data_IF_236991669023
#
_entry.id   IF_236991669023
#
_cell.length_a   1.000
_cell.length_b   1.000
_cell.length_c   1.000
_cell.angle_alpha   90.00
_cell.angle_beta   90.00
_cell.angle_gamma   90.00
#
_symmetry.space_group_name_H-M   'P 1'
#
loop_
_entity.id
_entity.type
_entity.pdbx_description
1 polymer ?
#
# COMPACT_ATOMS: atom_id res chain seq x y z
N UNK A 1 -25.42 5.52 5.67
CA UNK A 1 -24.18 5.02 5.90
C UNK A 1 -23.52 5.67 6.45
N UNK A 2 -22.70 5.10 7.07
CA UNK A 2 -21.40 5.37 8.13
C UNK A 2 -20.30 5.63 7.88
N UNK A 3 -20.41 6.87 6.96
CA UNK A 3 -18.75 7.14 6.67
C UNK A 3 -17.96 7.35 8.00
N UNK A 4 -16.57 6.69 7.97
CA UNK A 4 -15.27 6.11 8.49
C UNK A 4 -14.68 6.94 7.88
N UNK A 5 -13.60 7.68 9.14
CA UNK A 5 -12.40 8.55 8.67
C UNK A 5 -11.10 7.68 9.20
N UNK A 6 -10.22 7.36 8.01
CA UNK A 6 -8.36 6.88 8.93
C UNK A 6 -7.98 7.97 8.84
N UNK A 7 -7.53 7.93 9.77
CA UNK A 7 -6.11 9.25 9.81
C UNK A 7 -4.59 8.13 9.88
N UNK A 8 -3.70 8.90 9.45
CA UNK A 8 -2.06 8.93 9.39
C UNK A 8 -1.12 10.10 9.41
N UNK A 9 -0.68 10.36 10.45
CA UNK A 9 0.88 11.32 10.21
C UNK A 9 2.32 10.49 9.85
N UNK A 10 2.67 11.61 9.18
CA UNK A 10 4.53 10.93 8.09
C UNK A 10 5.10 11.98 8.90
N UNK A 11 6.42 12.04 9.79
CA UNK A 11 7.43 13.07 10.34
C UNK A 11 8.52 12.75 9.47
N UNK A 12 9.43 13.92 8.73
CA UNK A 12 10.63 13.81 8.43
C UNK A 12 11.67 13.16 9.93
N UNK A 13 12.52 12.72 9.47
CA UNK A 13 13.56 12.77 10.64
C UNK A 13 14.87 12.80 9.48
N UNK A 14 16.36 12.42 10.45
CA UNK A 14 17.48 12.64 9.59
C UNK A 14 17.15 11.95 8.32
N UNK A 15 18.21 12.73 7.54
CA UNK A 15 18.58 12.57 5.48
C UNK A 15 16.87 11.96 5.30
N UNK A 16 16.13 11.53 4.82
CA UNK A 16 15.18 10.79 4.06
C UNK A 16 14.22 9.85 4.70
N UNK A 17 14.17 9.39 6.18
CA UNK A 17 13.88 8.51 7.05
C UNK A 17 12.41 9.18 7.91
N UNK A 18 11.38 8.63 7.47
CA UNK A 18 10.23 9.26 8.14
C UNK A 18 10.00 7.87 8.70
N UNK A 19 9.21 8.65 9.95
CA UNK A 19 8.34 7.85 11.26
C UNK A 19 6.65 8.53 10.89
N UNK A 20 6.20 7.20 10.33
CA UNK A 20 4.35 7.31 10.21
C UNK A 20 3.66 6.63 11.06
N UNK A 21 2.88 7.36 11.83
CA UNK A 21 2.04 7.15 12.59
C UNK A 21 1.01 6.93 12.48
N UNK A 22 0.04 5.81 12.92
CA UNK A 22 -1.80 5.83 12.55
C UNK A 22 -2.03 4.99 14.41
N UNK A 23 -2.74 4.96 14.93
CA UNK A 23 -3.11 4.94 16.67
C UNK A 23 -2.03 4.81 16.96
N UNK A 24 -2.40 3.79 17.75
CA UNK A 24 -0.73 3.02 18.25
C UNK A 24 0.49 2.56 17.95
N UNK A 25 0.43 2.53 16.71
CA UNK A 25 1.65 1.83 15.59
C UNK A 25 2.53 3.15 15.20
N UNK A 26 3.11 2.48 14.81
CA UNK A 26 4.21 3.30 14.15
C UNK A 26 4.93 1.92 13.10
N UNK A 27 5.57 2.83 11.58
CA UNK A 27 5.85 2.02 10.64
C UNK A 27 7.35 3.33 10.31
N UNK A 28 8.34 2.91 10.01
CA UNK A 28 9.58 3.06 9.52
C UNK A 28 9.68 3.15 8.02
N UNK A 29 9.73 4.37 7.08
CA UNK A 29 9.67 4.25 5.85
C UNK A 29 11.00 5.25 5.83
N UNK A 30 11.92 4.45 4.61
CA UNK A 30 13.38 4.70 4.13
C UNK A 30 13.04 5.03 2.85
N UNK A 31 14.53 5.22 2.53
CA UNK A 31 14.79 4.78 0.55
C UNK A 31 16.12 3.48 0.78
N UNK A 32 16.34 3.10 -0.19
CA UNK A 32 17.26 2.56 -0.57
C UNK A 32 18.70 3.40 -0.78
N UNK A 33 19.59 3.03 -0.35
CA UNK A 33 20.91 3.54 -0.30
C UNK A 33 21.38 4.39 -2.00
N UNK A 34 21.08 3.29 -2.75
CA UNK A 34 21.05 4.05 -4.78
C UNK A 34 20.22 5.00 -4.78
N UNK A 35 19.16 5.49 -3.71
CA UNK A 35 18.06 6.50 -3.94
C UNK A 35 18.67 7.89 -2.82
N UNK A 36 19.67 7.55 -2.46
CA UNK A 36 19.73 8.20 -0.78
C UNK A 36 19.24 8.57 0.55
N UNK A 37 18.77 6.97 0.45
CA UNK A 37 18.32 6.55 1.90
C UNK A 37 19.51 6.33 2.83
N UNK A 38 19.08 4.92 3.91
CA UNK A 38 19.46 4.72 5.01
C UNK A 38 19.78 2.88 4.85
N UNK A 39 18.41 2.81 4.03
CA UNK A 39 17.76 1.37 4.05
C UNK A 39 17.45 0.51 5.12
N UNK A 40 16.78 1.51 6.26
CA UNK A 40 16.23 1.14 7.51
C UNK A 40 14.65 0.74 7.24
N UNK A 41 13.91 1.00 6.35
CA UNK A 41 13.10 0.71 6.17
C UNK A 41 12.64 0.12 4.77
N UNK A 42 10.86 0.08 4.27
CA UNK A 42 11.15 -0.01 3.18
C UNK A 42 10.63 0.99 2.71
N UNK A 43 10.69 1.36 1.52
CA UNK A 43 10.40 3.02 0.59
C UNK A 43 8.86 2.67 0.36
N UNK A 44 8.28 4.23 0.57
CA UNK A 44 6.87 4.63 0.39
C UNK A 44 6.13 3.92 -0.64
N UNK A 45 7.03 3.52 -1.91
CA UNK A 45 5.64 2.38 -3.03
C UNK A 45 6.02 1.53 -2.43
N UNK A 46 7.20 0.69 -1.64
CA UNK A 46 6.97 -0.53 -1.78
C UNK A 46 6.28 -0.68 -0.57
N UNK A 47 5.74 0.19 0.30
CA UNK A 47 5.12 0.22 1.57
C UNK A 47 3.56 -0.04 0.89
N UNK A 48 3.22 0.75 -0.16
CA UNK A 48 1.62 1.10 -0.99
C UNK A 48 1.75 -0.58 -1.26
N UNK A 49 2.99 -1.51 -1.85
CA UNK A 49 2.38 -2.77 -2.58
C UNK A 49 2.36 -3.92 -1.56
N UNK A 50 2.87 -3.49 -0.48
CA UNK A 50 2.44 -4.18 1.06
C UNK A 50 1.29 -4.03 1.11
N UNK A 51 0.62 -2.61 1.14
CA UNK A 51 -0.53 -2.14 1.92
C UNK A 51 -1.57 -2.94 0.86
N UNK A 52 -1.51 -3.26 -0.63
CA UNK A 52 -2.26 -3.92 -1.72
C UNK A 52 -2.30 -5.62 -1.02
N UNK A 53 -0.90 -6.18 -0.90
CA UNK A 53 -1.05 -7.81 -0.75
C UNK A 53 -1.66 -7.93 0.82
N UNK A 54 -1.59 -6.96 1.61
CA UNK A 54 -2.16 -6.96 3.30
C UNK A 54 -3.30 -7.13 3.49
N UNK A 55 -4.15 -5.89 2.61
CA UNK A 55 -5.64 -5.42 2.17
C UNK A 55 -6.28 -7.03 1.70
N UNK A 56 -5.88 -7.17 0.60
CA UNK A 56 -6.11 -8.60 -0.11
C UNK A 56 -6.16 -10.26 0.71
N UNK A 57 -5.07 -10.02 1.69
CA UNK A 57 -4.64 -11.13 2.55
C UNK A 57 -5.95 -11.11 4.04
N UNK A 58 -6.03 -9.90 4.28
CA UNK A 58 -7.76 -9.79 5.34
C UNK A 58 -8.36 -10.34 4.86
N UNK A 59 -8.73 -9.43 3.18
CA UNK A 59 -10.42 -9.87 2.54
C UNK A 59 -10.34 -10.83 2.49
N UNK A 60 -9.71 -12.06 2.09
CA UNK A 60 -9.25 -13.29 2.24
C UNK A 60 -9.58 -14.21 3.25
N UNK A 61 -8.94 -13.48 4.41
CA UNK A 61 -9.41 -14.07 5.78
C UNK A 61 -11.07 -14.17 6.23
N UNK A 62 -11.31 -13.00 5.41
CA UNK A 62 -12.72 -12.63 6.19
C UNK A 62 -13.49 -13.12 5.60
N UNK A 63 -13.36 -13.57 4.46
CA UNK A 63 -14.70 -13.80 3.73
C UNK A 63 -14.49 -15.16 3.17
N UNK A 64 -13.42 -15.92 3.15
CA UNK A 64 -13.15 -17.28 3.01
C UNK A 64 -14.13 -18.01 3.22
N UNK A 65 -14.97 -18.21 4.55
CA UNK A 65 -15.72 -18.93 5.17
C UNK A 65 -17.05 -18.84 3.99
N UNK A 66 -17.48 -17.45 3.58
CA UNK A 66 -18.81 -17.43 3.07
C UNK A 66 -19.19 -18.33 1.96
N UNK A 67 -17.08 -18.40 1.40
CA UNK A 67 -17.12 -19.11 -0.19
C UNK A 67 -16.98 -20.59 0.30
N UNK A 68 -17.03 -21.24 1.47
CA UNK A 68 -16.87 -23.14 1.74
C UNK A 68 -15.25 -22.72 1.14
N UNK A 69 -14.42 -21.85 1.00
CA UNK A 69 -12.61 -22.11 0.68
C UNK A 69 -12.14 -22.34 1.87
N UNK A 70 -11.67 -23.58 2.54
CA UNK A 70 -10.74 -23.33 3.83
C UNK A 70 -9.52 -22.88 3.07
N UNK A 71 -8.85 -21.61 3.63
CA UNK A 71 -7.33 -21.34 3.90
C UNK A 71 -6.13 -22.08 4.66
N UNK A 72 -5.40 -22.98 4.27
CA UNK A 72 -4.84 -23.51 4.57
C UNK A 72 -3.63 -22.80 4.94
N UNK A 73 -3.38 -22.11 3.73
CA UNK A 73 -2.12 -21.11 3.75
C UNK A 73 -2.47 -20.27 2.40
N UNK A 74 -2.12 -18.95 2.65
CA UNK A 74 -2.92 -17.89 1.63
C UNK A 74 -1.16 -16.52 1.41
N UNK A 75 -0.77 -16.20 0.74
CA UNK A 75 0.44 -15.65 0.17
C UNK A 75 -0.23 -14.74 -0.60
N UNK A 76 0.55 -13.31 -0.94
CA UNK A 76 0.30 -12.32 -2.31
C UNK A 76 1.62 -11.72 -2.33
N UNK A 77 2.04 -12.41 -3.66
CA UNK A 77 3.24 -11.79 -4.35
C UNK A 77 2.52 -10.22 -5.02
N UNK A 78 3.25 -8.97 -4.74
CA UNK A 78 3.17 -7.69 -5.83
C UNK A 78 4.30 -7.48 -5.80
N UNK A 79 4.03 -6.63 -7.34
CA UNK A 79 5.04 -5.98 -8.14
C UNK A 79 4.59 -5.02 -8.93
N UNK A 80 5.54 -4.17 -9.04
CA UNK A 80 4.98 -2.77 -9.80
C UNK A 80 6.00 -1.90 -10.53
N UNK A 81 5.42 -1.64 -11.69
CA UNK A 81 7.13 -0.70 -12.67
C UNK A 81 6.66 0.54 -12.52
N UNK A 82 8.00 1.41 -12.15
CA UNK A 82 8.05 3.06 -12.20
C UNK A 82 9.04 3.41 -12.52
N UNK A 83 8.90 3.98 -13.42
CA UNK A 83 9.83 5.39 -14.20
C UNK A 83 10.43 6.11 -13.18
N UNK A 84 11.65 6.00 -12.77
CA UNK A 84 12.16 7.30 -11.88
C UNK A 84 12.97 8.53 -12.75
N UNK A 85 12.39 8.31 -13.84
CA UNK A 85 12.96 9.87 -14.64
C UNK A 85 11.86 10.42 -14.66
N UNK A 86 10.65 10.49 -14.43
CA UNK A 86 9.64 11.23 -13.96
C UNK A 86 9.81 11.63 -12.28
N UNK A 87 9.88 11.00 -11.31
CA UNK A 87 10.54 11.55 -10.27
C UNK A 87 11.67 12.37 -10.08
N UNK A 88 12.58 12.18 -10.79
CA UNK A 88 14.08 12.91 -10.94
C UNK A 88 13.65 13.99 -11.98
N UNK A 89 12.32 14.13 -12.26
CA UNK A 89 12.05 15.05 -13.37
C UNK A 89 12.76 15.56 -15.06
N UNK A 90 13.42 14.28 -15.10
CA UNK A 90 14.45 14.00 -16.16
C UNK A 90 13.81 13.93 -17.55
N UNK A 91 12.53 13.18 -17.59
CA UNK A 91 11.23 13.44 -18.48
C UNK A 91 9.60 13.40 -17.95
N UNK A 92 8.99 13.94 -18.97
CA UNK A 92 7.31 13.87 -18.52
C UNK A 92 6.98 12.49 -17.98
N UNK A 93 7.35 11.72 -18.14
CA UNK A 93 6.66 10.35 -17.50
C UNK A 93 6.24 10.61 -16.53
N UNK A 94 4.97 9.80 -16.01
CA UNK A 94 4.23 9.92 -15.00
C UNK A 94 5.07 9.35 -13.72
N UNK A 95 5.50 9.81 -12.66
CA UNK A 95 6.25 9.97 -11.57
C UNK A 95 5.92 8.51 -10.49
N UNK A 96 4.32 7.88 -10.65
CA UNK A 96 3.99 6.96 -10.15
C UNK A 96 3.70 6.07 -10.78
N UNK A 97 3.78 4.71 -10.29
CA UNK A 97 3.47 3.04 -11.06
C UNK A 97 2.65 3.15 -12.25
N UNK A 98 3.20 2.82 -13.16
CA UNK A 98 2.77 2.76 -14.59
C UNK A 98 1.86 1.52 -14.67
N UNK A 99 2.48 0.36 -13.94
CA UNK A 99 1.68 -1.05 -14.05
C UNK A 99 1.78 -1.74 -12.59
N UNK A 100 0.73 -2.12 -11.88
CA UNK A 100 0.91 -3.35 -10.89
C UNK A 100 0.17 -4.41 -10.80
N UNK A 101 1.22 -5.85 -10.75
CA UNK A 101 0.46 -6.89 -10.89
C UNK A 101 0.84 -8.06 -9.76
N UNK A 102 0.14 -8.54 -9.20
CA UNK A 102 -0.08 -9.40 -8.23
C UNK A 102 -0.40 -10.91 -9.05
N UNK A 103 0.11 -12.17 -7.59
CA UNK A 103 -0.04 -13.57 -8.15
C UNK A 103 -0.70 -14.02 -6.49
N UNK A 104 -1.76 -14.29 -6.40
CA UNK A 104 -2.05 -15.19 -5.26
C UNK A 104 -1.76 -16.36 -5.06
N UNK A 105 -1.35 -16.87 -4.12
CA UNK A 105 -1.13 -18.80 -3.27
C UNK A 105 -1.57 -18.91 -2.47
N UNK A 106 -2.52 -20.20 -2.95
CA UNK A 106 -3.97 -20.19 -2.43
C UNK A 106 -3.63 -21.75 -2.04
N UNK A 107 -3.48 -22.09 -0.79
CA UNK A 107 -3.41 -23.18 -0.25
C UNK A 107 -5.00 -24.11 -0.19
N UNK A 108 -5.44 -24.84 -0.30
CA UNK A 108 -6.99 -24.94 -0.20
C UNK A 108 -7.05 -26.28 -0.53
N UNK A 109 -8.24 -27.28 -0.22
CA UNK A 109 -9.11 -28.45 -0.79
C UNK A 109 -10.43 -28.13 -1.99
N UNK A 110 -10.56 -26.58 -1.39
CA UNK A 110 -11.59 -26.27 -2.58
C UNK A 110 -11.71 -26.37 -3.66
N UNK A 111 -12.58 -27.03 -5.06
CA UNK A 111 -12.71 -27.00 -5.99
C UNK A 111 -11.92 -26.05 -6.74
N UNK A 112 -11.57 -25.49 -7.58
CA UNK A 112 -11.12 -24.44 -8.73
C UNK A 112 -12.17 -23.30 -8.65
N UNK A 113 -13.23 -23.89 -9.17
CA UNK A 113 -14.41 -23.30 -9.63
C UNK A 113 -14.94 -22.33 -8.24
N UNK A 114 -14.78 -23.10 -7.44
CA UNK A 114 -14.98 -22.05 -6.02
C UNK A 114 -13.99 -21.32 -5.81
N UNK A 115 -12.56 -21.45 -5.99
CA UNK A 115 -11.64 -20.54 -5.25
C UNK A 115 -11.50 -19.37 -6.87
N UNK A 116 -11.81 -19.81 -7.90
CA UNK A 116 -12.39 -18.88 -8.87
C UNK A 116 -13.54 -17.33 -8.28
N UNK A 117 -14.14 -17.92 -8.18
CA UNK A 117 -15.59 -17.30 -7.45
C UNK A 117 -14.89 -16.21 -6.12
N UNK A 118 -14.38 -17.05 -5.49
CA UNK A 118 -13.50 -16.52 -4.45
C UNK A 118 -12.71 -15.25 -4.54
N UNK A 119 -11.88 -15.74 -5.51
CA UNK A 119 -10.59 -14.61 -6.35
C UNK A 119 -11.41 -13.59 -6.62
N UNK A 120 -12.15 -13.84 -7.22
CA UNK A 120 -12.83 -12.72 -7.92
C UNK A 120 -13.82 -11.72 -7.43
N UNK A 121 -14.30 -12.06 -5.82
CA UNK A 121 -14.90 -11.79 -4.94
C UNK A 121 -13.67 -10.98 -4.40
N UNK A 122 -12.48 -11.09 -4.26
CA UNK A 122 -11.35 -10.49 -3.29
C UNK A 122 -11.38 -9.46 -4.08
N UNK A 123 -10.93 -9.60 -5.40
CA UNK A 123 -10.52 -8.17 -6.09
C UNK A 123 -11.74 -6.89 -6.13
N UNK A 124 -12.95 -7.27 -6.09
CA UNK A 124 -13.84 -7.02 -5.88
C UNK A 124 -14.39 -6.26 -4.73
N UNK A 125 -13.53 -6.43 -3.71
CA UNK A 125 -14.00 -6.35 -2.22
C UNK A 125 -12.84 -5.17 -1.84
N UNK A 126 -11.44 -5.45 -1.92
CA UNK A 126 -10.60 -4.94 -1.50
C UNK A 126 -10.20 -3.59 -1.86
N UNK A 127 -10.65 -2.60 -0.46
CA UNK A 127 -10.62 -1.35 -0.75
C UNK A 127 -8.94 -0.38 -1.16
N UNK A 128 -7.84 -1.37 -0.89
CA UNK A 128 -6.69 -0.61 -1.02
C UNK A 128 -6.55 -1.18 -2.59
N UNK A 129 -6.96 -2.19 -3.24
CA UNK A 129 -7.06 -2.41 -4.71
C UNK A 129 -7.85 -1.63 -5.57
N UNK A 130 -9.04 -1.63 -5.22
CA UNK A 130 -10.19 -0.13 -5.23
C UNK A 130 -9.30 1.51 -5.59
N UNK A 131 -9.01 1.38 -4.24
CA UNK A 131 -8.06 3.25 -4.50
C UNK A 131 -6.88 3.05 -5.40
N UNK A 132 -6.24 1.87 -5.75
CA UNK A 132 -5.02 2.14 -6.44
C UNK A 132 -5.75 1.81 -8.55
N UNK A 133 -6.87 0.62 -8.06
CA UNK A 133 -7.11 0.86 -9.65
C UNK A 133 -8.17 1.89 -10.33
N UNK A 134 -9.14 2.60 -9.57
CA UNK A 134 -9.78 3.95 -9.56
C UNK A 134 -9.17 5.37 -9.57
N UNK A 135 -9.62 6.01 -10.39
CA UNK A 135 -8.93 7.96 -9.55
C UNK A 135 -10.00 7.92 -8.72
N UNK A 136 -9.11 8.30 -7.19
CA UNK A 136 -9.30 9.15 -6.03
C UNK A 136 -8.95 10.21 -6.07
N UNK A 137 -10.36 11.12 -5.46
CA UNK A 137 -9.68 12.83 -5.98
C UNK A 137 -9.15 12.79 -4.85
N UNK A 138 -7.79 13.26 -4.94
CA UNK A 138 -6.87 13.42 -4.19
C UNK A 138 -6.43 15.01 -4.12
N UNK A 139 -6.33 15.70 -3.10
CA UNK A 139 -6.92 17.45 -2.84
C UNK A 139 -5.68 18.02 -1.35
N UNK A 140 -5.12 18.86 -2.21
CA UNK A 140 -4.23 19.49 -0.38
C UNK A 140 -5.24 20.17 -0.04
N UNK A 141 -5.51 20.07 1.38
CA UNK A 141 -6.55 20.81 1.85
C UNK A 141 -5.82 22.21 2.51
N UNK A 142 -4.46 22.06 2.89
CA UNK A 142 -4.32 23.39 3.37
C UNK A 142 -2.71 23.21 3.84
N UNK A 143 -1.98 24.29 3.58
CA UNK A 143 -0.15 24.47 3.87
C UNK A 143 0.16 25.41 5.59
N UNK A 144 0.30 24.71 6.44
CA UNK A 144 0.86 25.15 7.82
C UNK A 144 2.28 25.58 7.57
N UNK A 145 2.63 26.76 7.88
CA UNK A 145 4.14 27.62 7.88
C UNK A 145 4.52 26.98 9.51
N UNK A 146 5.24 26.90 9.97
CA UNK A 146 5.63 27.07 11.61
C UNK A 146 6.96 28.02 11.40
N UNK A 147 7.22 28.44 12.18
CA UNK A 147 8.35 29.46 12.52
C UNK A 147 9.46 28.43 13.20
N UNK A 148 10.82 28.74 12.56
CA UNK A 148 11.45 27.55 13.41
C UNK A 148 11.88 28.18 14.77
N UNK A 149 11.95 27.06 16.11
CA UNK A 149 11.61 27.23 17.18
C UNK A 149 13.21 28.43 17.37
N UNK A 150 13.40 29.16 18.30
CA UNK A 150 14.48 30.02 18.57
C UNK A 150 15.24 29.26 19.77
N UNK A 151 16.04 28.37 19.39
CA UNK A 151 17.42 28.00 20.59
C UNK A 151 17.82 28.98 21.09
N UNK A 152 17.35 29.31 22.02
CA UNK A 152 18.02 30.54 23.15
C UNK A 152 19.55 29.43 23.74
#
# INVERSE_FOLDING_TARGET
MAITTFKATAQLQEGVVVKVRSRDFELTIDEPKSLGGTDTGMNPVEAVLGALGACQSIVARVYAKKFDVRLDDFRVEVEGDLDLDGFFKKSDVRPGYSDIRYTFYIKTDAPQERVEQFVKFLEETCPVGDTIANAVNLKLSNIVIEAPETVE
#
